data_IF_981931800411
#
_entry.id   IF_981931800411
#
_cell.length_a   1.000
_cell.length_b   1.000
_cell.length_c   1.000
_cell.angle_alpha   90.00
_cell.angle_beta   90.00
_cell.angle_gamma   90.00
#
_symmetry.space_group_name_H-M   'P 1'
#
loop_
_entity.id
_entity.type
_entity.pdbx_description
1 polymer ?
#
# COMPACT_ATOMS: atom_id res chain seq x y z
N UNK A 1 -7.25 -19.93 9.95
CA UNK A 1 -7.62 -18.91 9.17
C UNK A 1 -6.06 -18.17 8.69
N UNK A 2 -5.96 -17.47 7.58
CA UNK A 2 -4.92 -17.26 6.61
C UNK A 2 -4.40 -16.46 7.51
N UNK A 3 -3.09 -15.94 7.16
CA UNK A 3 -2.08 -15.27 8.69
C UNK A 3 -1.53 -13.96 7.07
N UNK A 4 -1.67 -12.77 7.65
CA UNK A 4 -1.57 -12.02 7.03
C UNK A 4 0.48 -12.15 7.01
N UNK A 5 1.09 -11.95 6.15
CA UNK A 5 2.43 -12.75 5.55
C UNK A 5 3.56 -11.26 5.62
N UNK A 6 2.65 -9.68 5.98
CA UNK A 6 3.62 -8.67 5.89
C UNK A 6 4.19 -8.44 4.39
N UNK A 7 5.32 -9.03 4.50
CA UNK A 7 6.53 -8.64 3.48
C UNK A 7 6.22 -9.75 2.57
N UNK A 8 5.78 -10.76 2.57
CA UNK A 8 5.49 -11.91 1.67
C UNK A 8 3.83 -12.28 0.98
N UNK A 9 3.46 -10.72 1.60
CA UNK A 9 1.99 -10.52 1.14
C UNK A 9 1.91 -10.60 -0.51
N UNK A 10 0.89 -11.54 -1.16
CA UNK A 10 1.09 -10.99 -2.46
C UNK A 10 0.82 -9.27 -3.22
N UNK A 11 0.26 -8.59 -2.60
CA UNK A 11 0.04 -7.69 -3.28
C UNK A 11 1.57 -6.16 -2.55
N UNK A 12 1.81 -6.79 -1.27
CA UNK A 12 3.23 -6.14 -1.36
C UNK A 12 3.97 -6.44 -2.63
N UNK A 13 4.36 -7.21 -2.61
CA UNK A 13 5.39 -8.29 -3.69
C UNK A 13 4.94 -7.92 -5.20
N UNK A 14 3.56 -7.55 -5.46
CA UNK A 14 2.87 -6.97 -7.03
C UNK A 14 3.57 -5.53 -6.86
N UNK A 15 2.61 -4.75 -5.58
CA UNK A 15 2.95 -3.13 -6.05
C UNK A 15 4.80 -2.58 -5.70
N UNK A 16 5.43 -3.58 -5.16
CA UNK A 16 7.22 -3.69 -4.83
C UNK A 16 7.47 -4.06 -6.77
N UNK A 17 6.89 -4.52 -7.01
CA UNK A 17 7.14 -4.98 -8.63
C UNK A 17 7.12 -4.04 -9.72
N UNK A 18 5.85 -3.57 -9.28
CA UNK A 18 5.15 -2.57 -10.44
C UNK A 18 6.13 -1.23 -10.08
N UNK A 19 6.29 -0.95 -8.83
CA UNK A 19 7.37 0.07 -8.68
C UNK A 19 8.75 0.32 -9.19
N UNK A 20 9.12 -1.11 -9.15
CA UNK A 20 10.88 -1.42 -9.84
C UNK A 20 10.21 -1.06 -11.78
N UNK A 21 9.26 -1.56 -12.05
CA UNK A 21 9.39 -2.02 -13.39
C UNK A 21 9.32 -0.10 -13.98
N UNK A 22 7.64 0.66 -12.84
CA UNK A 22 7.78 1.80 -13.19
C UNK A 22 9.70 2.83 -13.39
N UNK A 23 9.50 2.93 -12.27
CA UNK A 23 11.03 3.45 -11.64
C UNK A 23 12.17 3.21 -12.85
N UNK A 24 12.42 1.75 -13.67
CA UNK A 24 13.13 1.09 -14.45
C UNK A 24 13.58 1.20 -15.68
N UNK A 25 12.03 0.55 -16.37
CA UNK A 25 11.68 0.17 -17.05
C UNK A 25 10.80 1.08 -18.21
N UNK A 26 9.83 1.72 -17.50
CA UNK A 26 8.81 2.93 -17.54
C UNK A 26 9.20 4.15 -18.20
N UNK A 27 9.83 4.20 -16.45
CA UNK A 27 10.42 5.96 -16.63
C UNK A 27 11.10 6.62 -18.09
N UNK A 28 12.21 5.88 -18.13
CA UNK A 28 13.05 6.02 -18.78
C UNK A 28 13.18 5.80 -20.19
N UNK A 29 11.68 4.92 -20.83
CA UNK A 29 11.03 4.97 -21.86
C UNK A 29 10.11 5.59 -22.46
N UNK A 30 8.99 5.97 -21.03
CA UNK A 30 7.95 6.68 -21.75
C UNK A 30 7.63 8.10 -20.71
N UNK A 31 7.31 9.33 -21.11
CA UNK A 31 7.60 10.97 -20.85
C UNK A 31 6.04 10.84 -20.55
N UNK A 32 5.00 9.92 -20.13
CA UNK A 32 3.90 10.39 -19.66
C UNK A 32 3.63 10.99 -18.49
N UNK A 33 2.96 11.79 -17.81
CA UNK A 33 3.47 12.61 -16.79
C UNK A 33 2.46 11.42 -15.69
N UNK A 34 1.75 11.12 -16.10
CA UNK A 34 0.79 10.48 -15.00
C UNK A 34 2.08 8.65 -14.56
N UNK A 35 2.71 8.50 -15.28
CA UNK A 35 4.10 7.35 -14.69
C UNK A 35 4.98 7.81 -13.85
N UNK A 36 4.81 9.41 -14.11
CA UNK A 36 6.16 10.32 -13.43
C UNK A 36 5.49 10.34 -11.87
N UNK A 37 4.51 10.88 -11.94
CA UNK A 37 3.96 11.86 -10.40
C UNK A 37 3.30 10.84 -10.21
N UNK A 38 1.91 10.19 -10.44
CA UNK A 38 1.04 10.02 -9.37
C UNK A 38 0.77 8.09 -9.10
N UNK A 39 1.52 7.29 -10.76
CA UNK A 39 1.74 5.97 -10.54
C UNK A 39 2.21 5.39 -9.11
N UNK A 40 3.60 5.99 -8.73
CA UNK A 40 4.23 5.69 -7.78
C UNK A 40 3.28 5.81 -6.53
N UNK A 41 2.25 7.44 -6.16
CA UNK A 41 2.00 7.51 -5.33
C UNK A 41 0.30 6.71 -4.74
N UNK A 42 -0.04 5.80 -5.71
CA UNK A 42 -1.04 4.56 -5.55
C UNK A 42 0.04 3.14 -5.31
N UNK A 43 0.73 2.89 -5.30
CA UNK A 43 1.44 1.96 -4.57
C UNK A 43 2.13 2.44 -3.45
N UNK A 44 2.02 3.65 -3.16
CA UNK A 44 2.47 4.04 -1.58
C UNK A 44 2.02 2.86 -0.56
N UNK A 45 1.05 2.96 -0.39
CA UNK A 45 -0.22 2.50 0.77
C UNK A 45 0.36 0.83 0.50
N UNK A 46 0.10 0.05 -0.56
CA UNK A 46 -0.05 -1.39 -0.39
C UNK A 46 1.94 -1.70 -0.40
N UNK A 47 2.64 -0.88 -0.50
CA UNK A 47 3.83 -0.85 -0.27
C UNK A 47 4.54 -0.48 0.93
N UNK A 48 3.77 0.67 1.59
CA UNK A 48 4.31 0.91 2.81
C UNK A 48 4.03 0.43 4.36
N UNK A 49 2.33 0.01 4.13
CA UNK A 49 1.75 -0.57 5.04
C UNK A 49 2.56 -2.11 5.64
N UNK A 50 2.80 -2.98 4.54
CA UNK A 50 2.73 -4.33 5.32
C UNK A 50 4.38 -4.14 6.13
N UNK A 51 5.31 -3.61 5.90
CA UNK A 51 6.40 -3.02 6.47
C UNK A 51 6.27 -2.45 7.71
N UNK A 52 5.51 -1.68 7.56
CA UNK A 52 5.01 -0.46 8.61
C UNK A 52 4.24 -1.57 9.84
N UNK A 53 3.55 -2.23 9.54
CA UNK A 53 3.15 -3.05 10.44
C UNK A 53 3.75 -4.34 11.13
N UNK A 54 4.10 -5.01 10.06
CA UNK A 54 5.71 -5.47 10.81
C UNK A 54 6.43 -4.96 11.92
N UNK A 55 6.50 -3.55 11.60
CA UNK A 55 7.77 -2.42 12.39
C UNK A 55 6.93 -2.77 13.99
N UNK A 56 5.44 -2.47 13.82
CA UNK A 56 4.41 -2.58 14.97
C UNK A 56 4.27 -3.52 15.99
N UNK A 57 4.55 -4.98 15.30
CA UNK A 57 4.47 -6.02 15.57
C UNK A 57 5.59 -6.22 16.49
N UNK A 58 7.12 -6.32 15.85
CA UNK A 58 8.20 -5.90 16.58
C UNK A 58 8.50 -4.84 18.06
N UNK A 59 7.74 -3.93 17.59
CA UNK A 59 7.69 -2.73 18.84
C UNK A 59 6.70 -3.35 19.58
N UNK A 60 6.00 -4.52 19.84
CA UNK A 60 4.48 -4.92 21.00
C UNK A 60 3.55 -4.14 20.48
N UNK A 61 3.74 -2.90 19.81
CA UNK A 61 1.91 -2.18 19.41
C UNK A 61 1.02 -3.03 19.08
N UNK A 62 1.74 -3.89 18.53
CA UNK A 62 0.42 -5.13 17.48
C UNK A 62 0.88 -6.25 17.88
N UNK A 63 -0.08 -7.00 18.72
CA UNK A 63 0.16 -8.85 18.99
C UNK A 63 -1.38 -9.61 18.23
N UNK A 64 -1.48 -9.07 16.61
CA UNK A 64 -1.96 -10.06 15.91
C UNK A 64 -1.66 -10.33 14.66
N UNK A 65 -1.51 -11.10 14.12
CA UNK A 65 -0.97 -11.29 12.49
C UNK A 65 -2.66 -11.43 11.28
N UNK A 66 -3.12 -10.95 12.18
CA UNK A 66 -4.85 -11.17 11.39
C UNK A 66 -4.09 -9.86 9.94
N UNK A 67 -4.94 -9.83 8.49
CA UNK A 67 -4.90 -8.79 7.89
C UNK A 67 -5.07 -7.22 8.42
N UNK A 68 -4.55 -6.48 7.90
CA UNK A 68 -4.45 -4.95 8.36
C UNK A 68 -6.20 -4.50 8.24
N UNK A 69 -6.63 -3.70 9.75
CA UNK A 69 -7.78 -3.41 10.10
C UNK A 69 -8.40 -2.03 9.00
N UNK A 70 -9.11 -1.12 8.78
CA UNK A 70 -9.59 -0.02 8.45
C UNK A 70 -9.04 1.19 8.77
N UNK A 71 -9.17 0.86 10.45
CA UNK A 71 -8.29 1.95 10.88
C UNK A 71 -6.93 2.13 10.87
N UNK A 72 -6.40 0.33 10.69
CA UNK A 72 -4.83 1.24 10.03
C UNK A 72 -4.61 1.66 9.13
N UNK A 73 -5.16 1.02 7.73
CA UNK A 73 -5.45 1.55 6.88
C UNK A 73 -5.43 2.98 6.67
N UNK A 74 -6.67 3.46 7.50
CA UNK A 74 -7.17 5.30 7.06
C UNK A 74 -6.12 5.89 8.00
N UNK A 75 -5.63 5.25 9.07
CA UNK A 75 -4.05 6.21 9.92
C UNK A 75 -2.71 6.41 9.11
N UNK A 76 -2.65 5.08 8.45
CA UNK A 76 -1.56 5.47 7.43
C UNK A 76 -1.97 6.19 6.25
N UNK A 77 -3.09 6.59 5.74
CA UNK A 77 -3.67 7.04 4.95
C UNK A 77 -3.77 8.54 5.23
N UNK A 78 -4.20 8.64 6.52
CA UNK A 78 -3.90 10.32 7.04
C UNK A 78 -2.35 10.61 7.39
N UNK A 79 -1.84 9.78 7.93
CA UNK A 79 -0.38 9.98 8.28
C UNK A 79 0.69 10.43 7.26
N UNK A 80 0.61 9.84 6.18
CA UNK A 80 0.94 10.00 4.82
C UNK A 80 0.56 11.38 3.96
N UNK A 81 -0.40 11.65 4.09
CA UNK A 81 -1.41 12.73 3.42
C UNK A 81 -1.24 13.86 4.20
N UNK A 82 -0.59 13.99 5.42
CA UNK A 82 -0.36 14.89 6.58
C UNK A 82 1.18 15.32 5.81
N UNK A 83 1.67 13.99 6.37
CA UNK A 83 3.11 14.37 6.14
C UNK A 83 3.84 14.98 4.64
N UNK A 84 3.11 14.54 3.94
CA UNK A 84 3.33 15.24 1.99
C UNK A 84 2.49 16.50 2.12
N UNK A 85 1.33 16.78 2.37
CA UNK A 85 0.68 17.85 2.29
C UNK A 85 1.56 19.28 3.11
N UNK A 86 1.42 18.43 4.49
CA UNK A 86 1.67 19.11 5.59
C UNK A 86 3.23 20.06 6.03
N UNK A 87 3.63 18.72 5.97
CA UNK A 87 5.25 18.50 6.92
C UNK A 87 6.29 18.85 5.03
N UNK A 88 5.77 18.45 4.21
CA UNK A 88 6.89 18.12 3.23
C UNK A 88 6.93 19.67 2.61
N UNK A 89 6.32 20.94 2.19
CA UNK A 89 6.13 21.81 1.71
C UNK A 89 7.03 22.83 3.05
N UNK A 90 6.83 22.45 4.30
CA UNK A 90 7.19 23.00 5.46
C UNK A 90 8.90 22.77 5.37
N UNK A 91 9.45 21.39 4.81
CA UNK A 91 10.82 20.75 5.05
C UNK A 91 11.52 20.92 3.62
N UNK A 92 10.58 21.32 2.71
CA UNK A 92 11.33 21.00 1.46
C UNK A 92 10.64 21.76 0.22
N UNK A 93 11.43 22.62 -0.46
CA UNK A 93 10.87 23.61 -1.71
C UNK A 93 9.76 22.65 -2.40
N UNK A 94 9.14 22.02 -2.15
CA UNK A 94 7.77 21.26 -2.72
C UNK A 94 6.12 21.56 -2.55
N UNK A 95 5.70 21.98 -3.44
CA UNK A 95 4.33 22.66 -3.52
C UNK A 95 3.51 20.93 -2.98
N UNK A 96 2.50 21.30 -2.29
CA UNK A 96 1.95 19.80 -1.76
C UNK A 96 0.57 20.16 -3.19
N UNK A 97 0.18 18.74 -3.74
CA UNK A 97 -0.06 18.12 -4.74
C UNK A 97 -1.81 17.85 -3.91
N UNK A 98 -2.80 18.11 -3.87
CA UNK A 98 -4.14 17.62 -3.04
C UNK A 98 -4.69 15.99 -3.96
N UNK A 99 -3.98 16.22 -5.48
CA UNK A 99 -4.07 14.86 -6.32
C UNK A 99 -3.28 13.66 -5.91
N UNK A 100 -2.09 13.97 -5.17
CA UNK A 100 -1.35 13.13 -4.56
C UNK A 100 -2.04 12.14 -3.68
N UNK A 101 -3.11 12.64 -2.41
CA UNK A 101 -3.83 12.50 -1.69
C UNK A 101 -5.13 12.06 -2.34
N UNK A 102 -5.51 11.98 -3.17
CA UNK A 102 -6.26 11.09 -4.35
C UNK A 102 -5.73 10.01 -4.93
N UNK A 103 -4.74 9.83 -5.34
CA UNK A 103 -3.55 8.70 -5.68
C UNK A 103 -3.52 7.83 -4.03
N UNK A 104 -3.17 8.69 -3.22
CA UNK A 104 -3.08 7.67 -2.33
C UNK A 104 -4.41 6.98 -1.68
N UNK A 105 -5.27 8.13 -1.81
CA UNK A 105 -6.87 7.25 -1.59
C UNK A 105 -6.93 5.63 -2.28
N UNK A 106 -6.93 6.60 -3.34
CA UNK A 106 -7.20 5.37 -4.14
C UNK A 106 -6.50 3.90 -3.79
N UNK A 107 -5.02 3.65 -3.81
CA UNK A 107 -4.31 2.76 -3.39
C UNK A 107 -4.73 1.96 -2.15
N UNK A 108 -5.33 2.72 -0.96
CA UNK A 108 -5.95 2.35 -0.01
C UNK A 108 -7.28 1.50 -0.35
N UNK A 109 -7.95 2.35 -0.84
CA UNK A 109 -9.10 1.72 -0.77
C UNK A 109 -9.39 0.11 -1.94
N UNK A 110 -8.24 0.60 -2.99
CA UNK A 110 -7.37 -0.98 -3.65
C UNK A 110 -6.94 -1.89 -2.91
N UNK A 111 -6.27 -1.81 -1.92
CA UNK A 111 -5.39 -2.79 -0.96
C UNK A 111 -6.63 -3.30 0.36
N UNK A 112 -7.36 -2.43 0.65
CA UNK A 112 -8.56 -2.93 1.61
C UNK A 112 -9.43 -3.75 0.91
N UNK A 113 -9.88 -3.65 -0.37
CA UNK A 113 -10.49 -4.37 -0.93
C UNK A 113 -10.29 -5.56 -1.48
N UNK A 114 -8.55 -5.48 -1.59
CA UNK A 114 -8.14 -6.95 -1.65
C UNK A 114 -8.14 -7.83 -0.21
N UNK A 115 -7.72 -7.09 0.83
CA UNK A 115 -7.10 -7.61 1.93
C UNK A 115 -8.68 -8.08 2.28
N UNK A 116 -9.75 -7.74 1.95
CA UNK A 116 -11.09 -7.93 2.56
C UNK A 116 -12.29 -9.22 1.73
N UNK A 117 -11.77 -9.28 0.52
CA UNK A 117 -11.99 -10.76 -0.63
C UNK A 117 -10.91 -11.56 0.08
N UNK A 118 -9.62 -11.31 0.59
CA UNK A 118 -9.19 -12.92 1.13
C UNK A 118 -9.14 -13.00 2.51
N UNK A 119 -10.22 -11.93 3.40
CA UNK A 119 -10.61 -12.49 4.25
C UNK A 119 -12.09 -13.47 3.90
N UNK A 120 -12.68 -13.05 2.82
CA UNK A 120 -14.25 -13.44 2.99
C UNK A 120 -14.12 -15.29 1.52
N UNK A 121 -12.87 -15.15 1.22
CA UNK A 121 -12.57 -16.33 0.28
C UNK A 121 -11.95 -17.23 1.30
N UNK A 122 -12.94 -17.76 2.08
CA UNK A 122 -12.03 -19.28 2.87
C UNK A 122 -11.73 -20.12 1.21
N UNK A 123 -10.87 -20.82 1.09
CA UNK A 123 -10.43 -21.81 0.23
C UNK A 123 -11.34 -22.98 -0.27
N UNK A 124 -11.84 -22.63 -1.08
CA UNK A 124 -12.66 -23.81 -2.09
C UNK A 124 -11.42 -24.82 -2.50
N UNK A 125 -10.70 -25.53 -1.65
CA UNK A 125 -10.31 -26.16 -1.73
C UNK A 125 -10.61 -27.48 -1.05
N UNK A 126 -11.72 -28.25 -1.52
CA UNK A 126 -12.40 -29.29 -1.05
C UNK A 126 -13.10 -30.09 -2.22
N UNK A 127 -12.71 -29.82 -3.23
CA UNK A 127 -13.30 -30.43 -4.31
C UNK A 127 -12.13 -31.10 -5.66
N UNK A 128 -11.40 -31.42 -4.56
CA UNK A 128 -10.12 -32.20 -5.55
C UNK A 128 -9.65 -33.42 -4.44
N UNK A 129 -10.62 -33.87 -3.50
CA UNK A 129 -10.63 -35.45 -3.20
C UNK A 129 -11.81 -35.50 -3.00
N UNK A 130 -12.22 -36.24 -4.19
CA UNK A 130 -13.14 -36.96 -4.80
C UNK A 130 -13.30 -37.93 -5.35
#
# INVERSE_FOLDING_TARGET
MKRFNYLLDPLFLICCGLYVVNRWVIKPHVHAAFFHNWFNDGLLIPCALPPLLLLHKLCGLRNHDAFPTTGEIAAHLVGWSVLFEWIGPRIMRTTGDPWDVVAYAVGAVLAFVWWRFDRITPLRKTADEL
#
